data_IF_668616507281
#
_entry.id   IF_668616507281
#
_cell.length_a   1.000
_cell.length_b   1.000
_cell.length_c   1.000
_cell.angle_alpha   90.00
_cell.angle_beta   90.00
_cell.angle_gamma   90.00
#
_symmetry.space_group_name_H-M   'P 1'
#
loop_
_entity.id
_entity.type
_entity.pdbx_description
1 polymer ?
#
# COMPACT_ATOMS: atom_id res chain seq x y z
N UNK A 1 8.45 -12.79 28.20
CA UNK A 1 9.04 -12.07 27.44
C UNK A 1 9.25 -12.95 26.03
N UNK A 2 9.68 -14.31 26.02
CA UNK A 2 10.20 -14.96 25.18
C UNK A 2 8.97 -15.22 24.22
N UNK A 3 7.79 -15.88 25.32
CA UNK A 3 6.57 -16.51 24.38
C UNK A 3 5.74 -15.39 23.69
N UNK A 4 5.77 -13.73 24.37
CA UNK A 4 4.82 -12.94 23.29
C UNK A 4 5.77 -12.74 21.92
N UNK A 5 7.39 -12.77 22.49
CA UNK A 5 8.07 -12.41 20.72
C UNK A 5 7.68 -13.52 19.98
N UNK A 6 7.90 -14.67 20.39
CA UNK A 6 7.25 -15.87 19.52
C UNK A 6 6.08 -15.91 18.47
N UNK A 7 4.83 -15.50 19.86
CA UNK A 7 3.75 -15.06 19.20
C UNK A 7 3.51 -13.95 18.12
N UNK A 8 3.81 -12.93 18.04
CA UNK A 8 4.28 -12.05 17.09
C UNK A 8 4.87 -12.20 16.31
N UNK A 9 6.12 -12.98 16.15
CA UNK A 9 6.72 -14.51 15.07
C UNK A 9 5.63 -15.25 14.36
N UNK A 10 4.78 -15.71 15.27
CA UNK A 10 3.86 -16.06 13.89
C UNK A 10 2.87 -15.40 13.63
N UNK A 11 1.99 -14.79 14.27
CA UNK A 11 0.60 -14.25 13.75
C UNK A 11 0.59 -12.90 14.50
N UNK A 12 1.47 -11.54 14.35
CA UNK A 12 1.53 -10.48 14.66
C UNK A 12 -0.01 -9.57 14.20
N UNK A 13 -0.66 -10.38 13.64
CA UNK A 13 -2.12 -9.42 14.06
C UNK A 13 -3.14 -9.89 14.46
N UNK A 14 -3.68 -11.37 14.91
CA UNK A 14 -4.24 -11.80 16.10
C UNK A 14 -3.54 -11.62 17.46
N UNK A 15 -1.97 -11.52 17.48
CA UNK A 15 -1.60 -11.00 18.75
C UNK A 15 -1.36 -9.83 19.33
N UNK A 16 -1.81 -8.23 18.10
CA UNK A 16 -2.12 -7.24 18.11
C UNK A 16 -3.75 -7.15 18.56
N UNK A 17 -4.75 -7.97 18.06
CA UNK A 17 -5.88 -7.88 18.24
C UNK A 17 -6.24 -8.46 19.34
N UNK A 18 -5.34 -9.51 19.91
CA UNK A 18 -5.52 -10.24 20.85
C UNK A 18 -5.14 -9.22 22.49
N UNK A 19 -4.29 -8.83 21.91
CA UNK A 19 -3.73 -7.53 23.09
C UNK A 19 -4.45 -6.14 23.44
N UNK A 20 -5.07 -5.86 22.23
CA UNK A 20 -6.52 -4.73 21.95
C UNK A 20 -7.65 -5.63 22.90
N UNK A 21 -8.02 -6.68 22.13
CA UNK A 21 -9.54 -6.84 23.29
C UNK A 21 -9.41 -7.31 24.96
N UNK A 22 -8.12 -7.28 25.20
CA UNK A 22 -7.68 -7.65 26.65
C UNK A 22 -8.00 -6.39 27.59
N UNK A 23 -6.86 -5.74 26.96
CA UNK A 23 -6.41 -4.55 27.45
C UNK A 23 -7.11 -3.07 27.30
N UNK A 24 -8.03 -3.41 26.45
CA UNK A 24 -8.07 -2.37 25.69
C UNK A 24 -7.50 -1.07 25.09
N UNK A 25 -8.06 0.07 24.50
CA UNK A 25 -7.51 0.91 23.49
C UNK A 25 -6.06 1.39 23.55
N UNK A 26 -5.76 1.18 25.18
CA UNK A 26 -4.12 1.71 24.90
C UNK A 26 -3.23 0.72 25.30
N UNK A 27 -2.58 -0.18 24.96
CA UNK A 27 -1.84 -0.71 25.77
C UNK A 27 -0.21 -1.21 25.57
N UNK A 28 0.36 -0.93 27.20
CA UNK A 28 1.49 -0.76 27.18
C UNK A 28 2.41 -2.59 27.10
N UNK A 29 3.19 -2.40 26.26
CA UNK A 29 3.98 -3.84 26.11
C UNK A 29 5.07 -3.88 27.44
N UNK A 30 5.56 -4.99 27.64
CA UNK A 30 6.70 -5.38 28.34
C UNK A 30 8.12 -5.22 27.97
N UNK A 31 8.22 -4.22 27.33
CA UNK A 31 9.49 -3.88 26.66
C UNK A 31 10.06 -2.68 27.34
N UNK A 32 11.18 -2.73 27.90
CA UNK A 32 11.57 -1.63 29.02
C UNK A 32 12.36 -0.56 28.06
N UNK A 33 12.49 -0.49 27.05
CA UNK A 33 13.33 0.67 26.36
C UNK A 33 13.36 0.33 24.73
N UNK A 34 12.81 1.42 23.96
CA UNK A 34 11.96 2.28 24.44
C UNK A 34 10.74 1.87 25.09
N UNK A 35 9.92 2.68 25.93
CA UNK A 35 8.46 2.14 26.42
C UNK A 35 7.41 1.82 25.15
N UNK A 36 6.98 1.18 25.03
CA UNK A 36 6.62 0.69 23.74
C UNK A 36 5.08 0.93 24.23
N UNK A 37 3.51 1.37 23.17
CA UNK A 37 2.02 1.56 23.77
C UNK A 37 1.65 1.62 22.42
N UNK A 38 0.58 0.72 21.76
CA UNK A 38 -0.36 0.54 21.20
C UNK A 38 -1.44 1.44 21.35
N UNK A 39 -2.06 2.43 20.36
CA UNK A 39 -3.04 2.94 20.25
C UNK A 39 -3.78 2.79 19.39
N UNK A 40 -5.43 2.43 19.89
CA UNK A 40 -6.13 2.10 18.65
C UNK A 40 -7.12 2.97 18.92
N UNK A 41 -7.94 3.67 19.88
CA UNK A 41 -8.82 4.55 19.69
C UNK A 41 -8.80 5.56 18.76
N UNK A 42 -9.69 6.21 18.07
CA UNK A 42 -9.89 6.84 16.75
C UNK A 42 -9.37 7.81 16.91
N UNK A 43 -9.83 8.70 18.17
CA UNK A 43 -9.23 9.90 18.58
C UNK A 43 -7.69 10.21 19.28
N UNK A 44 -7.05 9.31 19.64
CA UNK A 44 -5.73 9.16 20.06
C UNK A 44 -5.09 9.29 18.92
N UNK A 45 -5.56 8.02 17.82
CA UNK A 45 -4.75 7.97 16.29
C UNK A 45 -4.66 9.38 15.80
N UNK A 46 -5.82 9.98 15.70
CA UNK A 46 -5.88 11.49 15.56
C UNK A 46 -4.98 12.45 15.89
N UNK A 47 -5.03 12.34 17.38
CA UNK A 47 -4.13 13.40 17.72
C UNK A 47 -2.66 13.23 17.90
N UNK A 48 -2.32 11.31 17.63
CA UNK A 48 -0.79 11.03 17.15
C UNK A 48 -0.40 11.42 15.99
N UNK A 49 -1.65 11.46 14.51
CA UNK A 49 -1.32 11.97 13.24
C UNK A 49 -1.66 12.67 12.71
N UNK A 50 -1.77 13.61 13.31
CA UNK A 50 -2.98 14.85 13.01
C UNK A 50 -2.49 16.20 14.17
N UNK A 51 -3.14 15.83 15.37
CA UNK A 51 -3.42 16.62 16.41
C UNK A 51 -1.95 17.35 16.62
N UNK A 52 -0.85 16.47 17.36
CA UNK A 52 0.45 16.35 17.43
C UNK A 52 1.47 15.66 16.79
N UNK A 53 1.29 15.64 15.41
CA UNK A 53 1.75 15.33 14.45
C UNK A 53 3.64 15.76 14.77
N UNK A 54 3.88 16.78 15.77
CA UNK A 54 5.13 17.75 15.70
C UNK A 54 5.83 17.17 16.34
N UNK A 55 5.11 16.77 17.21
CA UNK A 55 5.77 15.92 18.39
C UNK A 55 5.95 14.46 18.26
N UNK A 56 5.92 13.83 17.37
CA UNK A 56 6.06 12.20 16.23
C UNK A 56 7.39 12.38 16.21
N UNK A 57 8.27 11.75 15.82
CA UNK A 57 9.24 11.21 14.41
C UNK A 57 9.15 9.29 14.25
N UNK A 58 9.55 9.63 12.80
CA UNK A 58 9.55 8.47 12.28
C UNK A 58 10.85 7.11 12.68
N UNK A 59 11.95 8.25 13.73
CA UNK A 59 12.96 7.35 14.11
C UNK A 59 12.29 5.82 15.05
N UNK A 60 11.63 4.71 14.42
CA UNK A 60 11.73 3.99 14.68
C UNK A 60 12.13 2.63 13.70
N UNK A 61 12.25 1.03 14.86
CA UNK A 61 12.72 0.36 14.15
C UNK A 61 12.27 -0.34 13.02
N UNK A 62 10.97 -0.37 12.91
CA UNK A 62 10.04 -0.24 11.52
C UNK A 62 10.93 0.55 10.48
N UNK A 63 10.74 1.98 10.17
CA UNK A 63 11.60 2.72 8.85
C UNK A 63 13.16 3.17 9.44
N UNK A 64 13.85 2.18 10.36
CA UNK A 64 14.82 2.78 10.58
C UNK A 64 15.28 0.91 9.30
N UNK A 65 14.98 -0.23 9.45
CA UNK A 65 15.04 -1.77 8.92
C UNK A 65 14.72 -0.96 7.59
N UNK A 66 13.30 -0.22 7.04
CA UNK A 66 13.05 0.07 5.73
C UNK A 66 13.96 1.12 5.05
N UNK A 67 14.64 1.95 5.41
CA UNK A 67 15.16 2.94 4.80
C UNK A 67 16.98 1.91 4.73
N UNK A 68 16.93 0.81 4.83
CA UNK A 68 17.98 -0.28 4.14
C UNK A 68 18.08 0.11 3.11
N UNK A 69 16.48 0.17 2.47
CA UNK A 69 16.04 -0.22 0.75
C UNK A 69 16.01 0.66 0.40
N UNK A 70 15.28 2.01 0.99
CA UNK A 70 14.59 2.95 0.63
C UNK A 70 15.12 4.32 0.64
N UNK A 71 16.36 4.37 1.26
CA UNK A 71 17.55 5.18 1.60
C UNK A 71 16.77 6.20 2.55
N UNK A 72 16.75 7.12 2.45
CA UNK A 72 16.16 8.63 3.04
C UNK A 72 15.33 9.05 2.30
N UNK A 73 14.63 8.21 1.43
CA UNK A 73 13.24 8.72 0.51
C UNK A 73 12.31 9.00 1.48
N UNK A 74 11.18 9.90 0.67
CA UNK A 74 9.90 10.32 1.63
C UNK A 74 9.23 9.45 2.49
N UNK A 75 9.27 7.87 2.28
CA UNK A 75 8.93 7.26 2.83
C UNK A 75 9.35 7.03 4.36
N UNK A 76 10.60 6.90 4.24
CA UNK A 76 11.68 6.78 5.91
C UNK A 76 12.46 7.94 6.25
N UNK A 77 12.54 9.10 5.58
CA UNK A 77 13.19 10.51 5.96
C UNK A 77 11.98 11.31 7.09
N UNK A 78 12.87 11.76 7.82
CA UNK A 78 12.55 12.71 8.79
C UNK A 78 12.74 14.04 8.46
N UNK A 79 11.88 15.26 9.19
CA UNK A 79 12.34 16.54 8.85
C UNK A 79 13.88 16.83 9.28
N UNK A 80 14.52 17.87 8.47
CA UNK A 80 13.72 18.51 7.28
C UNK A 80 13.41 18.07 6.13
N UNK A 81 14.83 17.07 6.00
CA UNK A 81 14.78 16.10 4.30
C UNK A 81 13.16 15.74 3.61
N UNK A 82 12.37 15.34 4.85
CA UNK A 82 11.01 15.02 4.67
C UNK A 82 10.24 15.78 3.55
N UNK A 83 10.45 17.32 4.39
CA UNK A 83 9.99 17.98 4.01
C UNK A 83 9.85 19.34 2.61
N UNK A 84 11.55 19.01 2.41
CA UNK A 84 11.90 19.43 1.24
C UNK A 84 11.89 18.19 0.12
N UNK A 85 11.68 16.98 0.19
CA UNK A 85 11.24 16.10 -0.65
C UNK A 85 9.84 16.12 -1.03
N UNK A 86 8.81 16.37 -0.08
CA UNK A 86 7.51 16.68 -0.06
C UNK A 86 6.91 17.70 -1.11
N UNK A 87 7.77 18.78 -0.56
CA UNK A 87 7.56 19.92 -1.27
C UNK A 87 7.82 19.91 -3.22
N UNK A 88 8.96 19.08 -3.26
CA UNK A 88 9.47 18.89 -4.84
C UNK A 88 8.47 17.64 -5.30
N UNK A 89 8.12 17.07 -4.54
CA UNK A 89 7.47 15.99 -5.54
C UNK A 89 5.95 15.56 -4.78
N UNK A 90 5.30 16.74 -4.10
CA UNK A 90 4.10 17.43 -4.02
C UNK A 90 3.16 17.47 -5.92
N UNK A 91 3.85 18.08 -6.30
CA UNK A 91 3.20 18.41 -7.84
C UNK A 91 2.90 17.56 -8.81
N UNK A 92 3.80 16.13 -8.42
CA UNK A 92 4.05 15.25 -9.58
C UNK A 92 2.53 14.34 -9.02
N UNK A 93 1.39 14.66 -7.90
CA UNK A 93 0.69 13.87 -7.76
C UNK A 93 -0.39 15.04 -7.63
N UNK A 94 -0.26 15.74 -8.11
CA UNK A 94 -1.78 16.87 -8.36
C UNK A 94 -2.90 16.36 -9.19
N UNK A 95 -4.41 16.92 -9.09
CA UNK A 95 -5.28 16.44 -9.61
C UNK A 95 -5.17 16.19 -11.18
N UNK A 96 -4.54 17.14 -11.38
CA UNK A 96 -4.11 17.78 -13.25
C UNK A 96 -3.43 16.35 -13.98
N UNK A 97 -2.61 15.17 -13.07
CA UNK A 97 -2.51 14.30 -13.27
C UNK A 97 -2.71 13.12 -13.41
N UNK A 98 -3.78 13.09 -12.77
CA UNK A 98 -4.89 12.03 -12.78
C UNK A 98 -5.25 11.36 -14.24
N UNK A 99 -5.38 12.08 -15.22
CA UNK A 99 -6.01 11.53 -16.23
C UNK A 99 -4.75 11.03 -17.06
N UNK A 100 -3.29 11.13 -16.91
CA UNK A 100 -2.36 10.12 -17.26
C UNK A 100 -2.15 9.33 -16.75
N UNK A 101 -2.36 8.55 -15.43
CA UNK A 101 -2.51 7.98 -14.43
C UNK A 101 -3.41 6.91 -15.00
N UNK A 102 -4.95 7.29 -15.39
CA UNK A 102 -6.25 6.64 -16.02
C UNK A 102 -5.58 6.27 -17.56
N UNK A 103 -4.76 6.21 -17.73
CA UNK A 103 -5.08 6.19 -19.27
C UNK A 103 -3.35 5.17 -18.97
N UNK A 104 -2.47 5.41 -18.42
CA UNK A 104 -1.68 4.36 -18.52
C UNK A 104 -2.18 3.16 -17.44
N UNK A 105 -3.43 2.96 -16.65
CA UNK A 105 -3.97 2.38 -15.72
C UNK A 105 -4.85 1.51 -16.99
N UNK A 106 -5.71 2.62 -17.68
CA UNK A 106 -6.69 1.38 -18.70
C UNK A 106 -5.72 0.60 -19.66
N UNK A 107 -4.25 1.14 -20.37
CA UNK A 107 -3.65 0.15 -21.23
C UNK A 107 -3.06 -1.08 -20.06
N UNK A 108 -2.28 -1.18 -19.47
CA UNK A 108 -2.03 -2.31 -18.48
C UNK A 108 -3.42 -2.98 -18.18
N UNK A 109 -4.68 -2.33 -17.65
CA UNK A 109 -5.63 -3.08 -17.40
C UNK A 109 -5.96 -3.78 -18.76
N UNK A 110 -6.33 -3.39 -20.03
CA UNK A 110 -6.41 -4.12 -21.13
C UNK A 110 -5.46 -5.05 -21.57
N UNK A 111 -4.21 -5.08 -21.21
CA UNK A 111 -3.32 -6.12 -21.47
C UNK A 111 -3.50 -7.02 -20.44
N UNK A 112 -4.33 -7.02 -19.04
CA UNK A 112 -4.42 -8.04 -18.23
C UNK A 112 -5.57 -9.03 -18.60
N UNK A 113 -6.57 -7.62 -19.41
CA UNK A 113 -7.71 -8.22 -19.30
C UNK A 113 -7.70 -9.32 -20.92
N UNK A 114 -6.62 -8.94 -21.91
CA UNK A 114 -5.96 -9.62 -22.89
C UNK A 114 -5.56 -11.05 -22.23
N UNK A 115 -4.78 -11.34 -21.66
CA UNK A 115 -4.05 -12.38 -21.31
C UNK A 115 -5.06 -13.42 -20.28
N UNK A 116 -6.33 -12.70 -19.37
CA UNK A 116 -7.40 -13.69 -18.84
C UNK A 116 -8.04 -14.16 -19.78
N UNK A 117 -8.68 -12.86 -20.58
CA UNK A 117 -9.52 -13.83 -22.05
C UNK A 117 -8.96 -14.41 -23.13
N UNK A 118 -7.70 -14.92 -23.04
CA UNK A 118 -6.97 -15.67 -23.92
C UNK A 118 -7.05 -17.59 -23.69
N UNK A 119 -7.45 -17.61 -22.38
CA UNK A 119 -7.15 -18.62 -21.42
C UNK A 119 -8.59 -19.22 -21.89
N UNK A 120 -8.56 -20.43 -21.70
CA UNK A 120 -9.53 -21.65 -21.35
C UNK A 120 -10.05 -21.12 -20.08
N UNK A 121 -12.27 -21.18 -20.54
CA UNK A 121 -12.97 -21.26 -19.69
C UNK A 121 -12.86 -21.83 -17.93
N UNK A 122 -12.81 -21.13 -16.85
CA UNK A 122 -12.17 -22.46 -15.99
C UNK A 122 -10.28 -22.65 -15.75
N UNK A 123 -9.74 -21.57 -16.30
CA UNK A 123 -8.37 -21.75 -16.10
C UNK A 123 -8.21 -20.97 -14.54
N UNK A 124 -6.84 -21.51 -14.16
CA UNK A 124 -6.80 -21.17 -12.58
C UNK A 124 -5.46 -20.48 -12.72
N UNK A 125 -5.54 -19.22 -12.67
CA UNK A 125 -4.41 -18.08 -12.14
C UNK A 125 -4.17 -17.72 -10.71
N UNK A 126 -2.91 -17.59 -10.26
CA UNK A 126 -2.54 -16.70 -8.87
C UNK A 126 -2.67 -15.00 -9.79
N UNK A 127 -3.68 -14.85 -9.40
CA UNK A 127 -4.29 -13.33 -9.57
C UNK A 127 -3.68 -12.64 -8.35
N UNK A 128 -2.80 -12.75 -7.53
CA UNK A 128 -1.72 -12.05 -6.60
C UNK A 128 -0.50 -11.34 -7.49
N UNK A 129 -0.15 -12.35 -8.42
CA UNK A 129 1.12 -11.98 -8.90
C UNK A 129 1.06 -11.55 -10.29
N UNK A 130 -0.18 -11.44 -10.81
CA UNK A 130 -0.90 -10.60 -12.08
C UNK A 130 -1.08 -9.34 -12.21
N UNK A 131 -2.12 -8.91 -10.90
CA UNK A 131 -1.89 -7.45 -10.17
C UNK A 131 -0.89 -6.82 -9.50
N UNK A 132 0.39 -7.41 -9.44
CA UNK A 132 1.64 -6.82 -9.20
C UNK A 132 2.29 -6.40 -10.39
N UNK A 133 1.95 -7.20 -11.33
CA UNK A 133 2.83 -6.85 -12.44
C UNK A 133 2.06 -5.15 -13.02
N UNK A 134 0.58 -5.85 -13.03
CA UNK A 134 -0.15 -4.24 -13.55
C UNK A 134 0.09 -3.15 -12.84
N UNK A 135 0.07 -3.23 -11.75
CA UNK A 135 0.91 -2.24 -10.71
C UNK A 135 2.22 -1.83 -10.93
N UNK A 136 3.07 -2.46 -11.21
CA UNK A 136 4.28 -1.69 -11.69
C UNK A 136 4.98 -1.09 -12.65
N UNK A 137 3.84 -1.94 -13.76
CA UNK A 137 3.59 -0.82 -15.14
C UNK A 137 3.55 0.14 -15.12
N UNK A 138 2.30 0.16 -14.03
CA UNK A 138 1.67 1.60 -14.18
C UNK A 138 2.37 2.62 -13.22
N UNK A 139 2.86 1.91 -12.15
CA UNK A 139 4.01 3.13 -11.58
C UNK A 139 5.17 3.56 -12.32
N UNK A 140 5.51 3.08 -13.12
CA UNK A 140 7.05 2.79 -14.44
C UNK A 140 5.96 4.17 -15.36
N UNK A 141 5.32 3.34 -15.64
CA UNK A 141 5.02 4.50 -17.09
C UNK A 141 4.50 5.88 -16.59
N UNK A 142 3.85 5.83 -15.33
CA UNK A 142 2.94 7.40 -14.95
C UNK A 142 4.15 8.10 -14.39
N UNK A 143 4.95 7.61 -13.38
CA UNK A 143 6.08 8.29 -12.29
C UNK A 143 7.41 8.34 -13.56
N UNK A 144 7.73 7.55 -14.55
CA UNK A 144 8.93 7.67 -14.55
C UNK A 144 8.92 7.45 -16.35
N UNK A 145 8.07 7.57 -16.93
CA UNK A 145 8.07 7.84 -18.09
C UNK A 145 8.82 5.90 -18.62
N UNK A 146 8.88 5.13 -17.97
CA UNK A 146 9.54 4.40 -18.44
C UNK A 146 8.93 2.60 -18.46
N UNK A 147 8.85 2.04 -19.57
CA UNK A 147 8.14 0.70 -19.57
C UNK A 147 9.23 -0.37 -19.33
N UNK A 148 8.78 -0.63 -17.82
CA UNK A 148 9.72 -1.21 -16.88
C UNK A 148 9.27 -2.74 -17.88
N UNK A 149 8.62 -3.30 -18.48
CA UNK A 149 8.67 -4.12 -19.75
C UNK A 149 9.04 -5.72 -18.89
N UNK A 150 9.98 -6.32 -19.98
CA UNK A 150 10.64 -7.24 -19.70
C UNK A 150 11.62 -7.57 -17.71
N UNK A 151 11.55 -6.26 -17.43
CA UNK A 151 12.39 -6.50 -15.97
C UNK A 151 11.30 -6.47 -14.92
N UNK A 152 9.96 -5.78 -15.47
CA UNK A 152 9.16 -6.24 -14.38
C UNK A 152 8.71 -7.22 -13.45
N UNK A 153 8.75 -8.32 -13.81
CA UNK A 153 8.55 -9.25 -12.79
C UNK A 153 9.83 -9.68 -11.78
N UNK A 154 11.30 -9.17 -12.69
CA UNK A 154 12.54 -9.31 -11.24
C UNK A 154 12.50 -8.28 -10.94
N UNK A 155 11.87 -6.82 -10.50
CA UNK A 155 11.90 -6.22 -9.92
C UNK A 155 10.75 -5.93 -8.77
N UNK A 156 9.87 -6.85 -9.15
CA UNK A 156 8.68 -6.98 -7.93
C UNK A 156 9.33 -8.35 -7.51
N UNK A 157 9.86 -9.58 -8.04
CA UNK A 157 10.62 -10.37 -7.10
C UNK A 157 11.71 -9.77 -6.13
N UNK A 158 12.53 -8.91 -6.32
CA UNK A 158 13.67 -8.11 -5.78
C UNK A 158 12.85 -7.34 -4.80
N UNK A 159 11.99 -6.48 -4.93
CA UNK A 159 11.03 -6.02 -4.41
C UNK A 159 10.66 -6.70 -2.95
N UNK A 160 9.56 -7.84 -3.44
CA UNK A 160 9.36 -8.68 -2.36
C UNK A 160 10.75 -9.15 -1.37
N UNK A 161 11.44 -9.49 -2.36
CA UNK A 161 12.80 -10.06 -1.66
C UNK A 161 13.12 -9.08 -0.54
N UNK A 162 13.34 -8.11 -0.74
CA UNK A 162 14.01 -7.10 0.36
C UNK A 162 13.28 -6.72 1.15
N UNK A 163 11.90 -6.34 1.31
CA UNK A 163 10.82 -6.63 2.09
C UNK A 163 10.10 -7.51 2.82
N UNK A 164 10.71 -8.78 2.43
CA UNK A 164 10.74 -9.87 3.14
C UNK A 164 11.82 -9.65 4.03
N UNK A 165 12.91 -9.74 3.68
CA UNK A 165 14.06 -9.34 4.58
C UNK A 165 14.10 -8.17 5.61
N UNK A 166 13.72 -7.58 5.07
CA UNK A 166 13.62 -6.20 6.53
C UNK A 166 12.38 -6.96 7.44
N UNK A 167 11.32 -7.26 6.88
CA UNK A 167 10.41 -7.97 8.20
C UNK A 167 11.43 -9.50 8.95
N UNK A 168 11.98 -10.11 8.00
CA UNK A 168 12.49 -11.08 9.31
C UNK A 168 13.99 -10.23 9.85
N UNK A 169 14.01 -9.57 10.05
CA UNK A 169 15.45 -8.55 10.36
C UNK A 169 14.68 -8.23 11.64
N UNK A 170 13.33 -7.70 11.32
CA UNK A 170 12.78 -6.73 12.37
C UNK A 170 12.49 -7.12 13.38
N UNK A 171 12.15 -9.21 13.04
CA UNK A 171 11.60 -9.83 14.39
C UNK A 171 12.73 -10.33 14.71
N UNK A 172 14.01 -10.20 14.46
CA UNK A 172 15.61 -11.33 15.04
C UNK A 172 15.85 -10.12 16.21
N UNK A 173 15.90 -11.09 17.60
CA UNK A 173 17.04 -10.33 18.66
C UNK A 173 18.27 -9.48 18.47
N UNK A 174 19.50 -11.02 17.80
CA UNK A 174 20.35 -10.71 17.29
C UNK A 174 20.37 -11.04 15.84
N UNK A 175 21.71 -9.70 15.51
CA UNK A 175 21.16 -9.37 14.44
C UNK A 175 22.96 -9.51 13.58
N UNK A 176 22.92 -10.04 12.84
CA UNK A 176 24.21 -10.67 12.22
C UNK A 176 24.69 -9.02 11.33
N UNK A 177 25.78 -8.41 11.47
CA UNK A 177 26.15 -6.92 10.98
C UNK A 177 26.09 -7.52 9.34
N UNK A 178 26.11 -6.32 8.64
CA UNK A 178 25.38 -6.93 7.18
C UNK A 178 26.89 -7.16 6.35
N UNK A 179 27.96 -6.94 6.79
CA UNK A 179 28.75 -7.60 5.95
C UNK A 179 29.41 -9.00 6.07
N UNK A 180 28.48 -9.60 7.25
CA UNK A 180 28.35 -10.76 7.26
C UNK A 180 27.72 -11.61 6.45
N UNK A 181 28.45 -12.86 5.55
CA UNK A 181 27.61 -13.13 4.60
C UNK A 181 26.76 -14.13 4.55
N UNK A 182 25.78 -13.92 5.51
CA UNK A 182 24.43 -15.15 5.72
C UNK A 182 23.82 -14.93 4.77
N UNK A 183 22.85 -16.37 4.71
CA UNK A 183 21.66 -16.12 3.73
C UNK A 183 20.88 -14.52 3.30
N UNK A 184 20.52 -14.47 4.38
CA UNK A 184 19.55 -13.41 4.55
C UNK A 184 20.47 -12.06 3.68
N UNK A 185 21.51 -11.85 4.80
CA UNK A 185 22.38 -10.45 4.06
C UNK A 185 22.80 -11.10 2.46
N UNK A 186 22.83 -11.78 1.77
CA UNK A 186 22.91 -12.35 0.25
C UNK A 186 21.83 -12.06 -0.23
N UNK A 187 20.32 -12.28 0.08
CA UNK A 187 19.01 -12.33 -0.72
C UNK A 187 19.02 -10.71 -0.38
N UNK A 188 19.32 -9.83 0.85
CA UNK A 188 19.24 -8.46 0.44
C UNK A 188 20.19 -7.85 -0.14
N UNK A 189 21.35 -7.86 -0.77
CA UNK A 189 22.62 -7.73 -1.58
C UNK A 189 22.05 -7.56 -2.43
N UNK A 190 21.75 -8.66 -3.09
CA UNK A 190 21.03 -9.09 -4.66
C UNK A 190 19.85 -8.51 -4.80
N UNK A 191 18.76 -8.37 -4.15
CA UNK A 191 17.48 -7.30 -4.38
C UNK A 191 18.35 -6.35 -4.53
N UNK A 192 18.89 -5.52 -3.24
CA UNK A 192 19.50 -4.11 -3.60
C UNK A 192 20.03 -3.66 -4.78
N UNK A 193 20.89 -4.64 -5.20
CA UNK A 193 21.48 -4.91 -6.60
C UNK A 193 20.69 -4.88 -8.27
N UNK A 194 19.75 -5.27 -7.70
CA UNK A 194 18.83 -5.45 -9.13
C UNK A 194 17.58 -4.15 -9.17
N UNK A 195 17.41 -3.28 -7.70
CA UNK A 195 16.81 -2.19 -7.49
C UNK A 195 17.48 -0.85 -7.97
N UNK A 196 19.26 -1.06 -7.64
CA UNK A 196 19.36 -0.10 -8.71
C UNK A 196 20.33 -0.37 -9.68
N UNK A 197 20.30 -1.48 -10.13
CA UNK A 197 20.30 -1.43 -11.72
C UNK A 197 19.07 -1.15 -12.56
N UNK A 198 17.86 -1.28 -11.89
CA UNK A 198 16.57 -0.72 -12.59
C UNK A 198 16.40 1.07 -12.39
N UNK A 199 17.15 1.40 -11.14
CA UNK A 199 16.94 2.78 -11.43
C UNK A 199 18.29 3.42 -11.93
N UNK A 200 19.29 2.63 -12.10
CA UNK A 200 20.22 3.19 -13.59
C UNK A 200 19.35 2.91 -14.96
N UNK A 201 19.43 1.86 -15.09
CA UNK A 201 18.33 1.94 -16.72
C UNK A 201 17.52 2.90 -16.69
N UNK A 202 16.54 3.40 -16.14
CA UNK A 202 15.33 4.09 -15.86
C UNK A 202 16.35 6.16 -16.01
N UNK A 203 16.88 6.12 -15.32
CA UNK A 203 17.95 7.25 -15.32
C UNK A 203 18.44 7.69 -17.25
N UNK A 204 19.13 5.85 -17.45
CA UNK A 204 19.67 6.03 -18.45
C UNK A 204 18.88 6.32 -19.89
N UNK A 205 17.86 5.44 -19.60
CA UNK A 205 16.55 5.88 -20.68
C UNK A 205 16.36 7.37 -20.63
N UNK A 206 15.83 8.20 -19.31
CA UNK A 206 15.66 9.35 -19.43
C UNK A 206 16.61 10.49 -20.34
N UNK A 207 17.74 9.99 -19.77
CA UNK A 207 18.89 10.77 -20.75
C UNK A 207 18.86 10.35 -21.94
N UNK A 208 18.49 9.63 -22.55
CA UNK A 208 18.74 9.49 -24.00
C UNK A 208 17.31 10.16 -24.73
N UNK A 209 16.50 9.92 -23.96
CA UNK A 209 14.78 10.97 -24.43
C UNK A 209 14.79 12.21 -24.14
N UNK A 210 15.32 12.95 -22.89
CA UNK A 210 15.21 13.93 -22.39
C UNK A 210 13.70 14.22 -21.83
N UNK A 211 13.74 15.20 -20.96
CA UNK A 211 12.71 15.29 -20.58
C UNK A 211 11.08 15.17 -20.72
N UNK A 212 10.21 14.94 -20.66
CA UNK A 212 8.65 14.20 -20.38
C UNK A 212 8.02 15.68 -20.83
N UNK A 213 6.92 15.70 -21.79
CA UNK A 213 5.94 16.92 -22.13
C UNK A 213 4.57 15.82 -22.03
N UNK A 214 4.10 16.43 -20.80
CA UNK A 214 4.31 17.15 -19.91
C UNK A 214 4.79 16.51 -18.68
N UNK A 215 6.14 17.46 -17.68
CA UNK A 215 7.12 17.05 -16.82
C UNK A 215 6.39 15.41 -15.71
N UNK A 216 6.67 14.58 -15.77
CA UNK A 216 6.93 13.76 -14.78
C UNK A 216 7.47 13.41 -13.35
N UNK A 217 7.54 12.66 -12.55
CA UNK A 217 8.01 13.03 -11.44
C UNK A 217 9.47 12.78 -11.69
N UNK A 218 10.38 12.07 -12.34
CA UNK A 218 11.47 11.83 -12.68
C UNK A 218 12.22 13.31 -13.25
N UNK A 219 11.74 13.92 -14.23
CA UNK A 219 12.05 15.27 -14.38
C UNK A 219 11.99 16.42 -13.24
N UNK A 220 10.84 16.26 -12.27
CA UNK A 220 10.94 17.17 -10.85
C UNK A 220 12.37 16.76 -10.28
N UNK A 221 12.19 15.72 -9.99
CA UNK A 221 13.63 15.00 -9.30
C UNK A 221 14.75 15.59 -9.72
N UNK A 222 15.14 15.54 -10.93
CA UNK A 222 16.36 15.57 -11.89
C UNK A 222 16.51 17.65 -12.08
N UNK A 223 15.32 17.74 -11.90
CA UNK A 223 15.48 19.61 -11.75
C UNK A 223 15.33 20.44 -10.80
N UNK A 224 15.35 19.24 -9.66
CA UNK A 224 15.71 19.74 -8.23
C UNK A 224 16.70 20.71 -7.42
N UNK A 225 17.90 19.85 -8.21
CA UNK A 225 19.05 19.90 -7.05
C UNK A 225 19.39 18.90 -6.21
N UNK A 226 18.56 17.61 -5.98
CA UNK A 226 19.16 16.63 -5.08
C UNK A 226 20.39 16.25 -5.48
N UNK A 227 21.01 15.40 -5.11
CA UNK A 227 22.23 14.78 -5.23
C UNK A 227 21.22 13.14 -5.52
N UNK A 228 22.70 12.69 -6.24
CA UNK A 228 22.38 11.46 -6.77
C UNK A 228 21.47 10.01 -5.99
N UNK A 229 21.95 10.30 -4.84
CA UNK A 229 21.63 9.31 -4.00
C UNK A 229 20.43 9.55 -3.52
N UNK A 230 20.31 11.09 -3.20
CA UNK A 230 18.44 11.59 -2.62
C UNK A 230 17.59 10.79 -3.90
N UNK A 231 18.21 11.01 -5.25
CA UNK A 231 17.36 11.14 -6.68
C UNK A 231 17.21 9.59 -6.17
N UNK A 232 17.91 8.93 -6.40
CA UNK A 232 17.94 6.95 -6.28
C UNK A 232 16.67 6.83 -5.14
N UNK A 233 16.92 7.02 -3.74
CA UNK A 233 16.12 7.02 -3.06
C UNK A 233 14.59 7.11 -3.13
N UNK A 234 14.84 8.24 -3.61
CA UNK A 234 12.93 8.73 -3.91
C UNK A 234 12.44 7.48 -5.26
N UNK A 235 13.70 7.25 -6.22
CA UNK A 235 12.85 6.14 -6.98
C UNK A 235 12.88 4.99 -6.53
N UNK A 236 13.46 4.57 -5.67
CA UNK A 236 13.20 3.23 -5.19
C UNK A 236 12.03 3.38 -4.18
N UNK A 237 12.16 4.35 -3.93
CA UNK A 237 10.63 4.52 -2.48
C UNK A 237 9.52 4.78 -3.56
N UNK A 238 9.27 5.61 -4.65
CA UNK A 238 8.11 5.18 -5.53
C UNK A 238 8.01 3.79 -6.04
N UNK A 239 8.93 3.06 -6.47
CA UNK A 239 9.00 1.82 -7.10
C UNK A 239 8.58 0.72 -6.03
N UNK A 240 8.93 0.87 -4.65
CA UNK A 240 8.59 0.24 -3.78
C UNK A 240 6.90 0.50 -3.02
N UNK A 241 7.00 1.51 -2.75
CA UNK A 241 5.46 2.41 -2.44
C UNK A 241 4.29 2.07 -3.62
N UNK A 242 4.37 2.29 -4.43
CA UNK A 242 3.61 2.49 -5.42
C UNK A 242 2.96 1.09 -5.79
N UNK A 243 3.95 0.16 -6.30
CA UNK A 243 3.27 -1.19 -6.56
C UNK A 243 2.58 -2.02 -5.64
N UNK A 244 3.22 -2.26 -4.54
CA UNK A 244 3.01 -3.40 -3.53
C UNK A 244 1.67 -3.12 -2.88
N UNK A 245 1.54 -1.56 -2.76
CA UNK A 245 0.59 -1.26 -2.03
C UNK A 245 -0.81 -1.60 -2.35
N UNK A 246 -0.74 -1.12 -4.17
CA UNK A 246 -1.88 -1.20 -4.91
C UNK A 246 -2.23 -2.62 -5.43
N UNK A 247 -1.34 -3.37 -5.59
CA UNK A 247 -0.99 -4.93 -5.88
C UNK A 247 -2.09 -5.53 -4.70
N UNK A 248 -1.87 -4.99 -3.31
CA UNK A 248 -2.00 -5.92 -2.23
C UNK A 248 -3.67 -5.62 -2.23
N UNK A 249 -4.16 -3.94 -2.15
CA UNK A 249 -5.75 -3.62 -2.16
C UNK A 249 -6.49 -4.19 -3.39
N UNK A 250 -6.13 -4.58 -4.83
CA UNK A 250 -6.31 -5.48 -5.83
C UNK A 250 -6.80 -6.74 -5.57
N UNK A 251 -5.78 -7.23 -4.97
CA UNK A 251 -5.63 -9.04 -4.80
C UNK A 251 -6.53 -9.39 -3.44
N UNK A 252 -6.83 -8.15 -2.49
CA UNK A 252 -7.91 -8.56 -1.42
C UNK A 252 -9.39 -8.18 -1.81
N UNK A 253 -9.33 -7.34 -2.95
CA UNK A 253 -10.91 -6.81 -3.42
C UNK A 253 -11.05 -8.18 -4.11
N UNK A 254 -10.62 -8.53 -5.24
CA UNK A 254 -10.69 -9.67 -6.27
C UNK A 254 -10.89 -11.04 -4.93
N UNK A 255 -10.26 -11.26 -4.34
CA UNK A 255 -10.73 -12.14 -3.65
C UNK A 255 -11.89 -12.17 -2.19
N UNK A 256 -11.69 -10.67 -2.26
CA UNK A 256 -13.14 -10.17 -1.44
C UNK A 256 -14.68 -10.71 -2.23
N UNK A 257 -14.49 -10.16 -3.80
CA UNK A 257 -15.50 -9.94 -4.70
C UNK A 257 -15.94 -11.69 -4.96
N UNK A 258 -14.54 -12.25 -5.05
CA UNK A 258 -14.88 -14.15 -6.19
C UNK A 258 -15.99 -14.77 -4.67
N UNK A 259 -16.08 -14.17 -3.09
CA UNK A 259 -16.63 -15.06 -2.16
C UNK A 259 -18.22 -14.39 -1.97
N UNK A 260 -17.93 -12.99 -2.73
CA UNK A 260 -19.75 -12.60 -2.79
C UNK A 260 -19.70 -11.43 -4.64
N UNK A 261 -20.30 -13.39 -5.48
CA UNK A 261 -20.52 -12.81 -6.39
C UNK A 261 -21.43 -12.02 -6.70
N UNK A 262 -22.78 -11.98 -6.14
CA UNK A 262 -23.55 -10.50 -6.47
C UNK A 262 -22.80 -9.18 -6.17
N UNK A 263 -22.00 -8.55 -5.74
CA UNK A 263 -21.44 -7.63 -5.57
C UNK A 263 -20.87 -7.74 -6.70
N UNK A 264 -19.60 -8.70 -7.45
CA UNK A 264 -19.18 -8.59 -8.16
C UNK A 264 -20.07 -8.48 -9.34
N UNK A 265 -20.77 -8.74 -9.57
CA UNK A 265 -21.81 -8.53 -10.70
C UNK A 265 -22.43 -6.89 -10.72
N UNK A 266 -22.55 -6.49 -9.54
CA UNK A 266 -22.43 -5.25 -9.60
C UNK A 266 -21.73 -4.36 -9.61
N UNK A 267 -20.62 -4.41 -9.92
CA UNK A 267 -19.30 -3.74 -10.17
C UNK A 267 -19.24 -3.94 -12.10
N UNK A 268 -19.48 -5.16 -12.24
CA UNK A 268 -19.53 -5.36 -13.74
C UNK A 268 -20.21 -5.02 -14.27
N UNK A 269 -21.47 -4.36 -13.59
CA UNK A 269 -22.58 -3.75 -14.22
C UNK A 269 -22.37 -2.27 -14.54
N UNK A 270 -21.74 -1.35 -13.70
CA UNK A 270 -21.46 -0.46 -13.17
C UNK A 270 -20.35 0.14 -14.16
N UNK A 271 -19.27 -1.03 -14.16
CA UNK A 271 -18.16 -0.96 -15.33
C UNK A 271 -18.62 -0.74 -16.59
N UNK A 272 -19.68 -1.55 -16.75
CA UNK A 272 -20.47 -1.74 -18.61
C UNK A 272 -21.06 -0.15 -18.97
N UNK A 273 -21.66 0.21 -17.93
CA UNK A 273 -22.15 0.93 -18.10
C UNK A 273 -21.57 2.43 -18.13
N UNK A 274 -20.20 2.83 -17.33
CA UNK A 274 -19.55 3.94 -17.18
C UNK A 274 -18.14 3.79 -18.30
N UNK A 275 -17.91 2.79 -18.72
CA UNK A 275 -16.47 2.70 -19.08
C UNK A 275 -16.62 2.39 -20.31
N UNK A 276 -15.49 3.10 -21.63
CA UNK A 276 -16.01 3.10 -22.90
C UNK A 276 -16.06 1.65 -23.48
N UNK A 277 -17.06 1.65 -24.32
CA UNK A 277 -16.85 0.16 -25.40
C UNK A 277 -15.89 -0.41 -26.03
N UNK A 278 -16.06 -1.92 -26.30
CA UNK A 278 -14.64 -1.84 -27.83
C UNK A 278 -14.96 -0.95 -28.69
N UNK A 279 -13.89 -0.77 -29.16
CA UNK A 279 -13.68 0.41 -30.41
C UNK A 279 -14.69 1.87 -29.96
N UNK A 280 -14.58 2.30 -28.57
CA UNK A 280 -14.77 3.58 -28.63
C UNK A 280 -13.46 4.21 -28.27
N UNK A 281 -13.48 5.73 -28.30
CA UNK A 281 -12.18 6.19 -28.12
C UNK A 281 -11.87 6.22 -26.21
N UNK A 282 -10.72 5.96 -25.82
CA UNK A 282 -11.03 5.92 -24.45
C UNK A 282 -10.81 7.11 -23.76
N UNK A 283 -11.57 8.01 -23.46
CA UNK A 283 -11.05 9.09 -22.64
C UNK A 283 -11.59 8.70 -21.49
N UNK A 284 -10.64 8.29 -20.65
CA UNK A 284 -11.20 8.07 -18.86
C UNK A 284 -10.29 9.08 -18.26
N UNK A 285 -11.40 10.10 -17.98
CA UNK A 285 -11.45 11.10 -17.17
C UNK A 285 -11.59 11.49 -15.69
N UNK A 286 -11.63 12.43 -15.17
CA UNK A 286 -11.69 12.55 -13.49
C UNK A 286 -13.62 12.45 -13.17
N UNK A 287 -14.55 12.68 -14.17
CA UNK A 287 -15.78 12.61 -14.28
C UNK A 287 -15.89 10.95 -14.36
N UNK A 288 -15.05 10.47 -14.92
CA UNK A 288 -15.73 8.75 -15.65
C UNK A 288 -15.36 8.14 -14.37
N UNK A 289 -13.99 7.94 -13.76
CA UNK A 289 -13.66 7.71 -12.60
C UNK A 289 -14.27 7.85 -11.16
N UNK A 290 -15.07 9.17 -10.95
CA UNK A 290 -16.17 9.70 -10.36
C UNK A 290 -17.38 8.77 -10.09
N UNK A 291 -17.94 8.30 -11.15
CA UNK A 291 -18.99 7.63 -11.39
C UNK A 291 -18.80 6.19 -11.22
N UNK A 292 -17.64 5.50 -10.89
CA UNK A 292 -17.30 3.75 -10.76
C UNK A 292 -17.48 3.96 -8.99
N UNK A 293 -18.87 4.39 -8.61
CA UNK A 293 -19.05 4.45 -7.23
C UNK A 293 -19.24 2.96 -6.15
N UNK A 294 -19.42 2.00 -6.45
CA UNK A 294 -19.86 0.98 -6.28
C UNK A 294 -18.02 0.03 -6.03
N UNK A 295 -17.79 0.04 -7.22
CA UNK A 295 -16.14 -0.08 -7.42
C UNK A 295 -15.49 0.60 -6.60
N UNK A 296 -15.16 1.70 -6.06
CA UNK A 296 -14.66 2.66 -5.53
C UNK A 296 -14.87 1.77 -3.88
N UNK A 297 -16.27 1.94 -3.51
CA UNK A 297 -16.72 1.28 -2.58
C UNK A 297 -16.17 -0.16 -1.91
N UNK A 298 -16.26 -0.73 -3.02
CA UNK A 298 -15.36 -2.54 -3.35
C UNK A 298 -14.17 -1.91 -2.32
N UNK A 299 -13.15 -0.96 -3.27
CA UNK A 299 -11.57 -0.75 -3.02
C UNK A 299 -11.72 -0.36 -1.49
N UNK A 300 -12.53 0.94 -0.98
CA UNK A 300 -12.68 1.28 0.58
C UNK A 300 -12.71 0.03 1.36
N UNK A 301 -13.98 -1.02 1.21
CA UNK A 301 -14.24 -1.81 1.99
C UNK A 301 -12.83 -3.07 2.10
N UNK A 302 -12.15 -3.13 1.24
CA UNK A 302 -11.12 -4.13 1.04
C UNK A 302 -10.20 -3.82 1.90
N UNK A 303 -9.84 -2.39 1.61
CA UNK A 303 -8.33 -1.46 2.48
C UNK A 303 -9.32 -1.39 3.98
N UNK A 304 -10.36 -1.43 3.90
CA UNK A 304 -11.19 -1.60 5.49
C UNK A 304 -10.62 -2.79 6.43
N UNK A 305 -10.73 -4.01 5.24
CA UNK A 305 -10.41 -5.16 6.12
C UNK A 305 -8.99 -6.01 6.09
N UNK A 306 -8.23 -5.43 4.65
CA UNK A 306 -6.66 -5.44 4.21
C UNK A 306 -6.20 -4.93 4.26
N UNK A 307 -5.81 -3.41 5.16
CA UNK A 307 -5.34 -2.55 4.50
C UNK A 307 -3.77 -2.47 4.54
N UNK A 308 -3.23 -2.26 3.30
CA UNK A 308 -1.95 -2.78 2.59
C UNK A 308 -1.09 -2.34 3.99
N UNK A 309 -1.23 -1.20 4.45
CA UNK A 309 -0.17 -0.58 5.49
C UNK A 309 -0.84 -0.94 6.82
N UNK A 310 -0.50 -2.17 7.68
CA UNK A 310 -1.70 -2.67 8.72
C UNK A 310 -0.77 -1.72 10.12
N UNK A 311 0.87 -1.33 10.09
CA UNK A 311 0.95 -0.91 11.24
C UNK A 311 1.88 0.55 10.43
N UNK A 312 1.83 1.17 11.76
CA UNK A 312 2.12 2.72 11.58
C UNK A 312 2.83 3.04 12.90
N UNK A 313 4.29 3.28 13.23
CA UNK A 313 4.81 3.61 13.94
C UNK A 313 5.44 5.11 14.19
N UNK A 314 5.62 5.39 15.36
CA UNK A 314 6.49 6.83 15.59
C UNK A 314 6.44 6.96 16.77
N UNK A 315 7.84 7.76 17.37
CA UNK A 315 8.78 7.82 18.51
C UNK A 315 8.50 9.10 18.83
N UNK A 316 7.36 8.97 20.16
CA UNK A 316 6.77 10.74 20.84
C UNK A 316 8.52 11.33 21.09
N UNK A 317 8.45 12.78 21.06
CA UNK A 317 9.41 13.82 21.49
C UNK A 317 8.88 14.73 22.27
N UNK A 318 7.83 14.07 22.38
CA UNK A 318 7.09 15.14 23.72
C UNK A 318 6.50 13.88 25.12
N UNK A 319 6.03 14.28 26.15
CA UNK A 319 4.87 13.72 26.87
C UNK A 319 3.28 13.49 25.98
N UNK A 320 2.66 12.75 25.98
CA UNK A 320 1.43 12.64 25.82
C UNK A 320 0.43 11.62 26.33
N UNK A 321 -0.82 11.90 26.62
CA UNK A 321 -1.87 11.16 27.02
C UNK A 321 -2.81 10.38 26.36
N UNK A 322 -3.32 9.68 26.63
CA UNK A 322 -3.78 8.80 25.68
C UNK A 322 -5.13 8.33 26.81
N UNK A 323 -6.35 8.20 26.38
CA UNK A 323 -7.48 7.60 27.59
C UNK A 323 -7.17 7.51 28.83
N UNK A 324 -6.37 8.86 29.16
CA UNK A 324 -5.74 9.01 30.88
C UNK A 324 -4.68 8.06 31.14
N UNK A 325 -4.12 7.36 30.14
CA UNK A 325 -2.65 6.57 29.96
C UNK A 325 -1.33 7.91 29.75
N UNK A 326 -0.90 8.25 30.80
CA UNK A 326 0.42 9.04 30.26
C UNK A 326 1.58 7.99 29.50
N UNK A 327 1.89 8.44 28.53
CA UNK A 327 2.96 8.20 27.63
C UNK A 327 4.13 8.72 27.59
N UNK A 328 5.36 8.85 28.02
CA UNK A 328 6.35 9.62 28.55
C UNK A 328 7.09 9.89 26.99
N UNK A 329 7.83 10.91 26.55
CA UNK A 329 8.77 11.61 25.85
C UNK A 329 9.50 10.43 24.98
N UNK A 330 9.92 9.99 23.91
CA UNK A 330 10.73 8.80 23.60
C UNK A 330 10.45 7.06 23.25
N UNK A 331 9.09 7.30 24.20
CA UNK A 331 7.82 6.39 23.48
C UNK A 331 7.96 6.02 22.54
N UNK A 332 7.64 4.90 22.00
CA UNK A 332 7.54 4.28 20.72
C UNK A 332 5.82 3.85 20.34
N UNK A 333 4.95 4.74 20.05
CA UNK A 333 3.72 4.38 19.43
C UNK A 333 3.64 3.32 18.48
N UNK A 334 2.87 2.32 18.86
CA UNK A 334 2.19 1.49 17.90
C UNK A 334 0.60 1.86 17.19
N UNK A 335 -0.09 2.25 15.85
CA UNK A 335 -0.49 2.26 16.25
C UNK A 335 -1.11 1.03 14.47
N UNK A 336 -2.23 0.64 14.59
CA UNK A 336 -2.43 -0.79 13.70
C UNK A 336 -4.36 -0.26 12.40
N UNK A 337 -3.49 0.08 11.25
CA UNK A 337 -4.83 0.50 10.74
C UNK A 337 -6.20 -1.08 11.01
N UNK A 338 -4.85 -2.33 10.77
CA UNK A 338 -6.29 -3.32 10.79
C UNK A 338 -7.11 -3.43 11.80
N UNK A 339 -6.36 -2.76 13.11
CA UNK A 339 -7.43 -2.90 14.87
C UNK A 339 -8.36 -1.95 14.95
N UNK A 340 -8.08 -0.57 13.90
CA UNK A 340 -8.78 0.43 14.41
C UNK A 340 -10.02 0.52 13.09
N UNK A 341 -9.67 0.01 11.90
CA UNK A 341 -11.17 -0.26 10.79
C UNK A 341 -11.64 -1.48 11.16
N UNK A 342 -11.52 -2.07 12.73
CA UNK A 342 -12.26 -2.84 13.31
C UNK A 342 -12.87 -2.35 14.37
N UNK A 343 -12.58 -1.14 14.71
CA UNK A 343 -12.98 -0.16 16.09
C UNK A 343 -14.49 -0.22 16.27
N UNK A 344 -14.97 -1.20 17.43
CA UNK A 344 -16.45 -1.30 17.48
C UNK A 344 -17.36 0.16 17.49
N UNK A 345 -16.89 1.58 18.50
CA UNK A 345 -17.50 2.72 18.08
C UNK A 345 -17.90 3.48 17.22
N UNK A 346 -17.01 2.74 15.82
CA UNK A 346 -17.48 3.26 14.49
C UNK A 346 -18.17 1.96 13.73
N UNK A 347 -17.10 0.97 13.70
CA UNK A 347 -17.75 0.21 12.61
C UNK A 347 -18.57 -0.91 13.25
N UNK A 348 -20.15 -1.09 12.79
CA UNK A 348 -20.72 -2.04 13.32
C UNK A 348 -20.48 -3.33 12.07
N UNK A 349 -20.99 -4.37 12.46
CA UNK A 349 -20.25 -5.83 12.01
C UNK A 349 -19.02 -5.95 11.23
N UNK A 350 -17.60 -5.39 11.94
CA UNK A 350 -16.53 -5.05 11.80
C UNK A 350 -15.77 -5.97 10.80
N UNK A 351 -15.79 -7.58 10.96
CA UNK A 351 -15.49 -8.39 10.08
C UNK A 351 -16.55 -8.86 8.58
N UNK A 352 -17.79 -8.28 8.54
CA UNK A 352 -18.20 -8.38 7.24
C UNK A 352 -18.09 -7.47 6.55
N UNK A 353 -18.00 -7.80 4.68
CA UNK A 353 -17.29 -7.46 3.62
C UNK A 353 -18.62 -6.42 2.96
N UNK A 354 -18.49 -5.34 3.18
CA UNK A 354 -19.83 -4.39 3.01
C UNK A 354 -19.63 -2.91 2.74
N UNK A 355 -19.77 -3.26 1.60
CA UNK A 355 -19.44 -1.91 0.55
C UNK A 355 -20.22 -0.88 0.51
N UNK A 356 -21.21 -1.14 0.88
CA UNK A 356 -22.57 -0.08 0.68
C UNK A 356 -22.46 0.71 2.23
N UNK A 357 -21.68 0.43 3.09
CA UNK A 357 -21.26 1.82 4.00
C UNK A 357 -20.93 2.69 3.68
N UNK A 358 -19.66 2.08 2.55
CA UNK A 358 -19.06 3.48 2.10
C UNK A 358 -19.89 4.18 0.50
N UNK A 359 -20.88 4.29 0.33
CA UNK A 359 -22.14 4.22 -0.67
C UNK A 359 -23.41 5.18 0.14
N UNK A 360 -23.45 4.77 1.83
CA UNK A 360 -24.94 5.54 2.18
C UNK A 360 -24.40 6.02 3.39
N UNK A 361 -23.28 6.34 3.36
CA UNK A 361 -22.40 7.84 4.16
C UNK A 361 -22.25 6.42 5.23
N UNK A 362 -22.51 5.37 5.93
CA UNK A 362 -22.40 5.12 7.24
C UNK A 362 -21.24 5.28 7.35
N UNK A 363 -20.24 5.20 6.27
CA UNK A 363 -19.00 4.57 6.42
C UNK A 363 -17.64 5.83 5.98
N UNK A 364 -18.57 7.06 5.31
CA UNK A 364 -17.36 8.66 5.47
C UNK A 364 -17.92 9.36 5.58
N UNK A 365 -19.21 9.79 6.33
CA UNK A 365 -20.13 11.12 6.94
C UNK A 365 -19.71 11.52 7.69
N UNK A 366 -19.55 10.37 8.68
CA UNK A 366 -19.49 10.81 10.19
C UNK A 366 -18.00 11.00 10.47
N UNK A 367 -18.12 12.42 11.14
CA UNK A 367 -16.66 12.85 12.05
C UNK A 367 -16.11 11.76 12.56
N UNK A 368 -16.75 10.38 13.32
CA UNK A 368 -15.95 9.30 13.42
C UNK A 368 -15.22 8.31 12.66
N UNK A 369 -15.96 8.09 11.56
CA UNK A 369 -14.98 7.60 10.42
C UNK A 369 -14.10 8.01 9.57
N UNK A 370 -14.39 9.29 9.42
CA UNK A 370 -12.63 10.36 8.98
C UNK A 370 -11.52 10.40 9.77
N UNK A 371 -11.63 10.07 11.33
CA UNK A 371 -10.62 9.33 12.37
C UNK A 371 -9.88 7.96 12.15
N UNK A 372 -11.17 7.14 12.01
CA UNK A 372 -11.05 5.46 12.00
C UNK A 372 -11.02 4.82 10.94
N UNK A 373 -10.91 5.68 9.58
CA UNK A 373 -10.69 4.94 8.28
C UNK A 373 -9.18 5.55 7.65
N UNK A 374 -8.08 5.16 8.07
CA UNK A 374 -6.90 5.60 7.75
C UNK A 374 -6.23 4.91 7.15
N UNK A 375 -6.62 3.86 5.76
CA UNK A 375 -5.78 3.15 5.24
C UNK A 375 -4.60 3.58 4.22
N UNK A 376 -4.50 5.39 3.89
CA UNK A 376 -3.28 6.20 3.68
C UNK A 376 -2.35 7.05 4.68
N UNK A 377 -3.05 6.44 6.31
CA UNK A 377 -2.69 7.15 7.37
C UNK A 377 -3.25 8.38 7.29
N UNK A 378 -2.73 9.53 8.10
CA UNK A 378 -3.90 10.83 8.32
C UNK A 378 -2.34 12.02 8.71
N UNK A 379 -3.09 13.40 8.33
CA UNK A 379 -2.11 14.35 9.16
C UNK A 379 -0.96 15.11 7.87
N UNK A 380 0.45 15.88 7.79
CA UNK A 380 0.74 15.75 7.10
C UNK A 380 1.70 14.73 6.77
N UNK A 381 1.63 13.65 7.26
CA UNK A 381 2.60 12.57 6.83
C UNK A 381 1.81 11.44 6.00
N UNK A 382 0.26 12.04 5.96
CA UNK A 382 -0.66 11.05 4.86
C UNK A 382 -0.03 10.99 3.45
N UNK A 383 -0.02 10.00 2.79
CA UNK A 383 0.54 9.60 1.63
C UNK A 383 0.15 10.62 0.52
N UNK A 384 1.47 10.76 -0.16
CA UNK A 384 1.36 11.68 -1.28
C UNK A 384 0.13 11.23 -2.26
N UNK A 385 0.46 10.08 -2.80
CA UNK A 385 -0.23 9.16 -4.26
C UNK A 385 -1.60 8.65 -3.44
N UNK A 386 -2.34 9.14 -2.52
CA UNK A 386 -3.94 8.52 -2.42
C UNK A 386 -4.36 8.54 -3.63
N UNK A 387 -4.79 10.05 -4.66
CA UNK A 387 -5.64 10.02 -5.63
C UNK A 387 -4.98 9.20 -6.42
N UNK A 388 -3.68 9.22 -6.87
CA UNK A 388 -3.40 8.40 -7.97
C UNK A 388 -3.54 6.61 -7.43
N UNK A 389 -3.44 5.99 -6.17
CA UNK A 389 -3.82 4.62 -5.83
C UNK A 389 -5.19 4.38 -6.30
N UNK A 390 -6.30 5.43 -5.89
CA UNK A 390 -7.19 5.15 -5.93
C UNK A 390 -7.51 5.39 -7.66
N UNK A 391 -7.43 5.75 -8.28
CA UNK A 391 -7.42 6.24 -9.75
C UNK A 391 -7.34 4.87 -10.58
N UNK A 392 -6.20 4.24 -10.25
CA UNK A 392 -5.42 3.20 -10.87
C UNK A 392 -6.27 2.22 -10.43
N UNK A 393 -6.60 1.87 -8.80
CA UNK A 393 -7.28 0.81 -8.08
C UNK A 393 -8.82 0.02 -9.10
N UNK A 394 -9.20 1.53 -8.77
CA UNK A 394 -10.51 2.17 -8.86
C UNK A 394 -10.96 1.37 -10.61
N UNK A 395 -9.54 1.69 -11.46
CA UNK A 395 -10.55 1.59 -13.01
C UNK A 395 -9.69 0.07 -13.53
N UNK A 396 -8.74 -0.44 -12.14
CA UNK A 396 -8.36 -1.47 -12.97
C UNK A 396 -9.25 -2.97 -12.61
N UNK A 397 -9.77 -2.46 -11.25
CA UNK A 397 -11.12 -3.73 -10.52
C UNK A 397 -11.91 -3.19 -11.39
N UNK A 398 -12.70 -2.55 -11.76
CA UNK A 398 -13.90 -2.11 -13.04
C UNK A 398 -13.63 -3.22 -14.31
N UNK A 399 -12.64 -2.51 -14.77
CA UNK A 399 -12.06 -3.43 -16.60
C UNK A 399 -12.01 -4.54 -15.74
N UNK A 400 -11.26 -5.67 -14.66
CA UNK A 400 -11.35 -7.06 -14.65
C UNK A 400 -12.62 -7.34 -14.45
N UNK A 401 -13.82 -6.86 -13.71
CA UNK A 401 -14.47 -7.78 -13.64
C UNK A 401 -15.59 -7.19 -13.99
N UNK A 402 -15.54 -6.19 -15.81
CA UNK A 402 -16.28 -6.15 -16.48
C UNK A 402 -16.28 -7.27 -17.33
N UNK A 403 -14.67 -7.69 -17.68
CA UNK A 403 -14.01 -8.73 -18.69
C UNK A 403 -14.47 -10.02 -17.94
N UNK A 404 -13.99 -10.38 -16.67
CA UNK A 404 -13.79 -11.92 -16.14
C UNK A 404 -14.58 -12.36 -15.19
N UNK A 405 -15.11 -13.49 -14.73
CA UNK A 405 -15.77 -13.45 -13.32
C UNK A 405 -14.39 -13.95 -12.67
N UNK A 406 -14.06 -13.65 -11.38
CA UNK A 406 -13.07 -14.35 -10.75
C UNK A 406 -13.65 -15.17 -9.46
N UNK A 407 -13.30 -16.57 -9.36
CA UNK A 407 -13.71 -17.08 -8.02
C UNK A 407 -12.80 -18.29 -7.88
N UNK A 408 -12.82 -17.96 -5.88
CA UNK A 408 -11.88 -18.50 -5.74
C UNK A 408 -11.45 -20.16 -5.73
N UNK A 409 -9.82 -20.50 -6.37
CA UNK A 409 -9.93 -21.82 -6.37
C UNK A 409 -8.35 -22.33 -5.56
N UNK A 410 -8.69 -23.57 -5.26
CA UNK A 410 -7.33 -24.24 -3.81
C UNK A 410 -8.41 -23.53 -2.41
N UNK A 411 -7.18 -23.78 -1.26
CA UNK A 411 -7.25 -23.65 -0.15
C UNK A 411 -7.39 -21.90 0.27
N UNK A 412 -8.31 -21.84 1.13
CA UNK A 412 -8.40 -20.38 1.45
C UNK A 412 -7.19 -19.67 1.69
N UNK A 413 -7.08 -18.21 0.94
CA UNK A 413 -5.43 -18.01 1.21
C UNK A 413 -5.75 -16.90 2.68
N UNK A 414 -4.79 -16.73 3.42
CA UNK A 414 -4.84 -15.48 5.01
C UNK A 414 -3.81 -14.80 4.58
N UNK A 415 -4.51 -13.36 5.91
CA UNK A 415 -3.71 -12.74 5.66
C UNK A 415 -2.13 -12.31 6.37
N UNK A 416 -1.24 -12.22 5.59
CA UNK A 416 0.26 -12.52 5.91
C UNK A 416 0.74 -10.88 6.35
N UNK A 417 1.27 -10.55 7.22
CA UNK A 417 1.26 -9.30 7.55
C UNK A 417 3.32 -8.86 6.90
N UNK A 418 3.56 -8.79 6.24
CA UNK A 418 5.05 -8.05 5.86
C UNK A 418 4.49 -6.46 5.68
N UNK A 419 5.41 -5.85 5.07
CA UNK A 419 5.44 -4.58 4.70
C UNK A 419 4.42 -4.09 4.22
N UNK A 420 3.49 -4.80 4.42
CA UNK A 420 2.18 -4.67 3.29
C UNK A 420 1.73 -6.19 3.73
N UNK A 421 -0.29 -6.09 3.82
CA UNK A 421 -0.66 -7.60 4.45
C UNK A 421 -0.79 -7.87 2.60
N UNK A 422 -0.40 -9.28 2.40
CA UNK A 422 -0.33 -9.69 1.52
C UNK A 422 -1.02 -11.47 1.99
N UNK A 423 -1.12 -11.87 0.46
CA UNK A 423 -1.78 -13.21 0.79
C UNK A 423 -0.80 -14.19 1.37
N UNK A 424 -0.88 -15.28 2.27
CA UNK A 424 0.51 -16.13 2.75
C UNK A 424 0.94 -17.41 1.63
N UNK A 425 0.33 -17.26 0.71
CA UNK A 425 0.70 -18.47 -0.30
C UNK A 425 -0.42 -17.61 -1.92
N UNK A 426 0.13 -18.40 -3.04
CA UNK A 426 -0.61 -17.72 -4.29
C UNK A 426 -2.23 -17.53 -4.23
N UNK A 427 -2.51 -16.88 -4.81
CA UNK A 427 -4.29 -16.06 -4.73
C UNK A 427 -4.50 -17.03 -5.82
N UNK A 428 -4.78 -18.10 -5.49
CA UNK A 428 -5.50 -19.00 -6.92
C UNK A 428 -6.75 -18.45 -6.90
N UNK A 429 -7.21 -18.15 -7.98
CA UNK A 429 -8.35 -17.99 -9.05
C UNK A 429 -8.69 -18.52 -9.97
N UNK A 430 -9.89 -18.86 -10.35
CA UNK A 430 -10.61 -19.33 -11.37
C UNK A 430 -11.28 -18.50 -12.46
N UNK A 431 -10.97 -18.11 -13.47
CA UNK A 431 -11.69 -17.48 -14.17
C UNK A 431 -12.77 -17.70 -15.36
N UNK A 432 -13.66 -17.01 -15.10
CA UNK A 432 -14.54 -16.85 -16.26
C UNK A 432 -14.95 -16.14 -16.85
N UNK A 433 -15.40 -16.32 -18.40
CA UNK A 433 -15.51 -15.28 -19.31
C UNK A 433 -17.08 -14.18 -18.91
N UNK A 434 -17.36 -13.30 -19.10
CA UNK A 434 -18.24 -12.83 -19.33
C UNK A 434 -19.16 -11.83 -21.02
#
# INVERSE_FOLDING_TARGET
MLGAMRRIGEDPLAFLAGQWRRHGDVVQFPIPSPPTYMVSHPDDVRTVLVGRSRDVTKDTLQYRALSRVTGQGLLTSDNPVWREHRRILQPAFHPDTLPRVAEHTDRAAARLVAQLSALDDGAVVDIDARVMTLALEVVGDSLFGHQLGPVADRLAEATLTALGEVVALARMPLRAPGWIPTPGNRRMRHALTELDAAVTAILAQRGAQGPSEPADMLDMLLASGLDRTAVRDEIVTFLVAGHETVASALTWALILLGKHPHIADRVAAEAAEVLPGPGDEPVIDLPTLARLRTTRAVVDEAMRLHPPAWLITRRTTADMEFQGAHVPAGSLVIISPWIVHRHPTVWTDPEEFRPERFLTGEGVGGAGVRTAYIPFGAGPRMCIGRDFAYAEAVLALASLCRAVRLSPSGPPVRALPLVTIRPDRPALMRVTHR
#
